data_IF_029512405852
#
_entry.id   IF_029512405852
#
_cell.length_a   1.000
_cell.length_b   1.000
_cell.length_c   1.000
_cell.angle_alpha   90.00
_cell.angle_beta   90.00
_cell.angle_gamma   90.00
#
_symmetry.space_group_name_H-M   'P 1'
#
loop_
_entity.id
_entity.type
_entity.pdbx_description
1 polymer ?
#
# COMPACT_ATOMS: atom_id res chain seq x y z
N UNK A 1 -18.10 14.19 9.39
CA UNK A 1 -17.30 13.17 9.89
C UNK A 1 -15.88 13.22 9.95
N UNK A 2 -15.63 13.21 11.10
CA UNK A 2 -14.35 13.70 11.60
C UNK A 2 -13.31 13.25 12.44
N UNK A 3 -13.75 11.62 12.60
CA UNK A 3 -13.38 10.93 13.46
C UNK A 3 -11.62 10.14 12.82
N UNK A 4 -11.58 10.20 11.45
CA UNK A 4 -10.73 9.09 10.83
C UNK A 4 -9.03 10.22 10.49
N UNK A 5 -9.62 11.47 10.88
CA UNK A 5 -8.32 11.93 10.56
C UNK A 5 -6.92 12.18 11.14
N UNK A 6 -6.88 11.46 12.48
CA UNK A 6 -6.31 11.27 13.78
C UNK A 6 -4.48 10.37 13.11
N UNK A 7 -5.10 9.56 12.87
CA UNK A 7 -4.03 8.42 12.87
C UNK A 7 -3.48 8.37 11.20
N UNK A 8 -2.97 8.58 10.26
CA UNK A 8 -2.18 8.51 9.28
C UNK A 8 -2.11 6.96 8.99
N UNK A 9 -1.16 6.82 9.96
CA UNK A 9 -0.27 5.54 9.91
C UNK A 9 -1.22 3.97 9.64
N UNK A 10 -2.12 4.36 11.10
CA UNK A 10 -3.41 3.09 10.78
C UNK A 10 -4.00 2.98 9.65
N UNK A 11 -4.29 4.10 9.11
CA UNK A 11 -5.00 3.88 7.86
C UNK A 11 -3.96 3.19 6.74
N UNK A 12 -2.89 3.72 6.77
CA UNK A 12 -1.92 3.18 6.07
C UNK A 12 -1.61 2.08 5.92
N UNK A 13 -1.83 1.10 7.22
CA UNK A 13 -1.42 -0.08 7.42
C UNK A 13 -2.59 -0.84 7.29
N UNK A 14 -3.47 -0.64 7.72
CA UNK A 14 -4.86 -1.43 7.23
C UNK A 14 -4.78 -1.70 5.61
N UNK A 15 -4.74 -0.28 4.44
CA UNK A 15 -4.78 -0.40 3.73
C UNK A 15 -3.69 -1.63 2.78
N UNK A 16 -2.46 -1.20 3.25
CA UNK A 16 -1.64 -2.16 3.04
C UNK A 16 -1.19 -3.34 2.78
N UNK A 17 -2.24 -3.69 4.02
CA UNK A 17 -2.37 -5.24 4.77
C UNK A 17 -3.78 -5.78 3.91
N UNK A 18 -4.72 -4.74 3.53
CA UNK A 18 -5.63 -5.07 2.69
C UNK A 18 -5.36 -5.68 0.98
N UNK A 19 -4.27 -4.75 0.86
CA UNK A 19 -3.63 -4.44 -0.47
C UNK A 19 -3.35 -6.19 -0.59
N UNK A 20 -2.32 -6.96 0.35
CA UNK A 20 -1.55 -8.11 0.11
C UNK A 20 -2.72 -8.76 0.25
N UNK A 21 -3.49 -8.83 1.08
CA UNK A 21 -4.65 -9.28 0.93
C UNK A 21 -5.53 -10.18 -0.10
N UNK A 22 -5.80 -8.81 -0.56
CA UNK A 22 -6.68 -8.99 -2.15
C UNK A 22 -5.31 -9.89 -3.17
N UNK A 23 -4.07 -9.21 -3.45
CA UNK A 23 -3.45 -9.86 -3.53
C UNK A 23 -3.16 -11.57 -3.59
N UNK A 24 -3.12 -11.91 -2.35
CA UNK A 24 -2.93 -13.19 -2.15
C UNK A 24 -4.45 -14.14 -2.68
N UNK A 25 -5.14 -13.36 -2.71
CA UNK A 25 -6.28 -13.78 -2.89
C UNK A 25 -7.11 -13.79 -4.10
N UNK A 26 -6.74 -12.81 -5.15
CA UNK A 26 -6.60 -12.86 -6.59
C UNK A 26 -6.94 -13.75 -7.47
N UNK A 27 -5.65 -15.12 -7.02
CA UNK A 27 -5.28 -15.96 -7.81
C UNK A 27 -6.53 -17.02 -7.78
N UNK A 28 -6.43 -17.62 -6.03
CA UNK A 28 -7.52 -18.19 -5.62
C UNK A 28 -8.96 -18.07 -6.16
N UNK A 29 -9.22 -16.59 -5.75
CA UNK A 29 -10.32 -16.46 -6.09
C UNK A 29 -11.15 -16.56 -8.26
N UNK A 30 -10.03 -16.63 -8.83
CA UNK A 30 -10.55 -16.02 -10.43
C UNK A 30 -9.46 -17.75 -11.28
N UNK A 31 -8.69 -18.39 -10.11
CA UNK A 31 -8.24 -19.99 -10.83
C UNK A 31 -9.03 -20.56 -11.80
N UNK A 32 -10.01 -20.98 -11.43
CA UNK A 32 -10.99 -21.44 -12.08
C UNK A 32 -12.00 -21.22 -13.51
N UNK A 33 -11.82 -19.70 -13.50
CA UNK A 33 -12.45 -19.15 -14.50
C UNK A 33 -11.30 -19.18 -16.06
N UNK A 34 -10.18 -19.77 -16.19
CA UNK A 34 -9.50 -20.06 -17.22
C UNK A 34 -9.77 -21.35 -17.94
N UNK A 35 -10.95 -22.15 -17.27
CA UNK A 35 -10.64 -23.35 -17.96
C UNK A 35 -12.31 -23.74 -19.00
N UNK A 36 -12.92 -22.53 -18.98
CA UNK A 36 -14.75 -22.78 -19.08
C UNK A 36 -15.03 -21.79 -20.15
N UNK A 37 -14.27 -20.46 -20.50
CA UNK A 37 -14.48 -19.34 -21.26
C UNK A 37 -14.19 -19.94 -23.00
N UNK A 38 -15.03 -20.53 -23.56
CA UNK A 38 -14.74 -20.92 -25.46
C UNK A 38 -15.60 -19.32 -25.84
N UNK A 39 -15.10 -18.09 -24.93
CA UNK A 39 -15.20 -16.98 -25.53
C UNK A 39 -13.66 -15.72 -24.86
N UNK A 40 -13.61 -14.89 -25.52
CA UNK A 40 -12.14 -14.07 -25.02
C UNK A 40 -12.24 -13.04 -24.22
N UNK A 41 -13.20 -13.47 -23.09
CA UNK A 41 -13.51 -12.64 -22.24
C UNK A 41 -13.02 -12.80 -20.83
N UNK A 42 -11.80 -14.02 -20.45
CA UNK A 42 -11.42 -14.61 -19.23
C UNK A 42 -11.08 -13.13 -18.09
N UNK A 43 -11.34 -12.33 -18.43
CA UNK A 43 -10.69 -10.96 -17.06
C UNK A 43 -10.81 -10.95 -16.05
N UNK A 44 -10.33 -10.66 -14.98
CA UNK A 44 -10.84 -10.54 -13.73
C UNK A 44 -11.35 -9.41 -13.28
N UNK A 45 -12.88 -9.42 -13.14
CA UNK A 45 -13.76 -8.62 -13.36
C UNK A 45 -13.60 -7.34 -12.82
N UNK A 46 -13.68 -6.34 -13.27
CA UNK A 46 -13.47 -4.92 -13.29
C UNK A 46 -13.56 -4.03 -12.41
N UNK A 47 -14.89 -4.60 -11.30
CA UNK A 47 -14.34 -4.12 -9.85
C UNK A 47 -13.55 -4.81 -9.16
N UNK A 48 -12.67 -5.83 -8.79
CA UNK A 48 -12.23 -6.78 -8.79
C UNK A 48 -10.62 -5.27 -8.55
N UNK A 49 -10.03 -5.53 -10.37
CA UNK A 49 -9.18 -4.25 -10.55
C UNK A 49 -9.21 -3.02 -9.89
N UNK A 50 -10.89 -2.92 -10.14
CA UNK A 50 -10.79 -1.17 -9.54
C UNK A 50 -10.35 -1.23 -8.28
N UNK A 51 -10.20 -1.88 -7.02
CA UNK A 51 -9.74 -1.98 -5.76
C UNK A 51 -8.19 -1.51 -5.52
N UNK A 52 -7.31 -2.00 -6.80
CA UNK A 52 -5.75 -2.10 -7.48
C UNK A 52 -5.45 -0.56 -6.92
N UNK A 53 -5.97 0.16 -7.84
CA UNK A 53 -6.42 1.78 -7.97
C UNK A 53 -6.58 2.26 -6.87
N UNK A 54 -7.60 1.76 -6.22
CA UNK A 54 -8.10 2.51 -4.83
C UNK A 54 -7.22 2.47 -3.70
N UNK A 55 -6.44 1.17 -3.52
CA UNK A 55 -5.46 1.16 -2.36
C UNK A 55 -4.10 1.74 -2.49
N UNK A 56 -3.60 2.25 -4.55
CA UNK A 56 -2.49 3.16 -4.53
C UNK A 56 -2.78 4.61 -4.38
N UNK A 57 -4.27 4.87 -4.10
CA UNK A 57 -4.58 6.06 -3.61
C UNK A 57 -4.54 6.63 -2.51
N UNK A 58 -5.15 5.55 -1.51
CA UNK A 58 -5.59 5.38 -0.44
C UNK A 58 -4.26 5.48 0.28
N UNK A 59 -3.46 4.91 -0.46
CA UNK A 59 -1.83 4.78 0.49
C UNK A 59 -0.80 6.01 0.27
N UNK A 60 -0.93 6.54 -0.86
CA UNK A 60 -0.23 7.94 -1.33
C UNK A 60 -0.84 8.93 -0.32
N UNK A 61 -2.29 9.16 0.12
CA UNK A 61 -2.91 10.07 1.12
C UNK A 61 -2.25 9.61 2.51
N UNK A 62 -2.26 8.46 2.84
CA UNK A 62 -1.59 8.05 4.17
C UNK A 62 -0.18 8.42 4.39
N UNK A 63 0.96 7.72 3.55
CA UNK A 63 1.88 8.01 3.08
C UNK A 63 2.25 9.79 3.40
N UNK A 64 1.49 10.33 2.61
CA UNK A 64 1.54 11.89 2.65
C UNK A 64 1.43 12.20 3.63
N UNK A 65 0.43 12.07 4.39
CA UNK A 65 0.28 12.44 5.89
C UNK A 65 1.35 12.14 7.24
N UNK A 66 1.58 10.40 6.94
CA UNK A 66 2.83 10.33 7.66
C UNK A 66 4.00 11.05 7.36
N UNK A 67 4.69 11.36 6.36
CA UNK A 67 5.62 12.68 6.18
C UNK A 67 5.80 13.69 6.64
N UNK A 68 4.41 14.01 6.70
CA UNK A 68 4.57 15.56 7.58
C UNK A 68 4.59 15.28 8.86
N UNK A 69 4.09 14.15 9.29
CA UNK A 69 3.70 13.97 11.11
C UNK A 69 5.34 13.36 11.66
N UNK A 70 5.81 12.77 10.48
CA UNK A 70 7.48 12.02 11.14
C UNK A 70 8.36 13.01 11.62
N UNK A 71 8.75 12.58 12.54
CA UNK A 71 10.48 13.58 12.63
C UNK A 71 11.52 12.82 11.99
N UNK A 72 11.24 11.65 11.38
CA UNK A 72 12.60 10.80 11.17
C UNK A 72 13.01 10.95 9.63
N UNK A 73 13.55 11.42 8.84
CA UNK A 73 13.89 11.65 7.47
C UNK A 73 14.44 10.17 7.08
N UNK A 74 14.72 8.82 7.64
CA UNK A 74 14.80 7.79 6.97
C UNK A 74 13.76 7.05 6.90
N UNK A 75 12.43 7.34 7.91
CA UNK A 75 11.23 6.84 7.62
C UNK A 75 10.24 7.56 6.68
N UNK A 76 10.64 8.78 6.45
CA UNK A 76 10.19 8.98 5.22
C UNK A 76 10.48 9.22 3.92
N UNK A 77 11.69 8.73 3.68
CA UNK A 77 12.52 8.46 2.78
C UNK A 77 11.95 6.61 1.97
N UNK A 78 11.60 5.94 3.39
CA UNK A 78 11.42 4.65 2.88
C UNK A 78 10.24 4.59 2.53
N UNK A 79 9.14 5.22 3.43
CA UNK A 79 7.76 5.09 2.99
C UNK A 79 7.47 5.24 1.66
N UNK A 80 8.04 6.56 0.84
CA UNK A 80 7.84 7.28 -0.40
C UNK A 80 8.42 5.65 -1.20
N UNK A 81 9.77 5.40 -0.87
CA UNK A 81 10.34 4.19 -1.84
C UNK A 81 9.76 3.07 -1.40
N UNK A 82 8.85 2.42 -0.61
CA UNK A 82 8.18 1.04 -0.93
C UNK A 82 6.85 1.76 -1.47
N UNK A 83 6.36 3.03 -1.36
CA UNK A 83 4.69 3.14 -2.09
C UNK A 83 5.06 3.10 -3.45
N UNK A 84 6.16 3.78 -4.06
CA UNK A 84 6.55 4.30 -5.59
C UNK A 84 7.02 2.33 -6.08
N UNK A 85 7.17 1.83 -5.32
CA UNK A 85 7.60 0.19 -5.66
C UNK A 85 6.48 -0.28 -5.72
N UNK A 86 5.31 -0.22 -4.45
CA UNK A 86 4.18 -1.09 -4.74
C UNK A 86 3.12 -0.53 -6.07
N UNK A 87 3.21 0.66 -5.87
CA UNK A 87 2.81 1.26 -7.55
C UNK A 87 2.99 1.01 -8.51
N UNK A 88 4.21 0.43 -8.81
CA UNK A 88 5.07 0.41 -10.21
C UNK A 88 4.73 -0.97 -10.47
N UNK A 89 5.09 -1.79 -9.19
CA UNK A 89 4.47 -2.92 -9.50
C UNK A 89 3.25 -3.77 -9.56
N UNK A 90 2.34 -2.69 -9.17
CA UNK A 90 0.39 -2.85 -9.29
C UNK A 90 0.16 -2.82 -11.04
N UNK A 91 0.71 -1.39 -11.09
CA UNK A 91 0.81 -0.71 -12.64
C UNK A 91 1.29 -1.71 -13.74
N UNK A 92 2.05 -2.56 -13.07
CA UNK A 92 3.58 -3.03 -14.22
C UNK A 92 2.59 -4.26 -14.34
N UNK A 93 1.59 -4.85 -13.42
CA UNK A 93 0.85 -5.92 -13.41
C UNK A 93 -0.37 -5.57 -14.38
N UNK A 94 -0.92 -4.80 -13.94
CA UNK A 94 -2.52 -3.95 -14.64
C UNK A 94 -2.02 -3.73 -16.45
N UNK A 95 -1.06 -3.25 -16.36
CA UNK A 95 -0.69 -3.21 -18.18
C UNK A 95 0.11 -4.40 -18.66
N UNK A 96 0.22 -5.23 -17.91
CA UNK A 96 0.95 -6.38 -18.74
C UNK A 96 2.21 -5.99 -19.44
N UNK A 97 3.13 -5.06 -18.67
CA UNK A 97 3.93 -4.52 -19.07
C UNK A 97 5.15 -5.38 -19.21
N UNK A 98 5.81 -6.36 -17.96
CA UNK A 98 6.50 -7.09 -17.23
C UNK A 98 5.52 -8.23 -16.87
N UNK A 99 6.07 -9.42 -17.47
CA UNK A 99 5.72 -10.44 -16.49
C UNK A 99 6.62 -10.03 -14.86
N UNK A 100 6.91 -10.12 -13.89
CA UNK A 100 7.24 -9.92 -12.51
C UNK A 100 6.32 -10.57 -11.66
N UNK A 101 7.51 -11.49 -10.52
CA UNK A 101 6.63 -12.39 -9.34
C UNK A 101 5.90 -11.34 -8.64
N UNK A 102 4.82 -11.96 -8.60
CA UNK A 102 3.79 -11.20 -7.49
C UNK A 102 4.45 -11.30 -6.11
N UNK A 103 5.58 -12.09 -5.74
CA UNK A 103 5.97 -12.13 -4.50
C UNK A 103 6.50 -10.72 -4.61
N UNK A 104 7.27 -10.18 -5.30
CA UNK A 104 7.74 -9.12 -5.04
C UNK A 104 6.93 -7.51 -4.53
N UNK A 105 5.70 -7.53 -5.00
CA UNK A 105 4.29 -7.19 -4.89
C UNK A 105 3.65 -7.17 -3.31
N UNK A 106 3.62 -8.63 -2.57
CA UNK A 106 3.74 -8.81 -1.65
C UNK A 106 5.12 -8.65 -0.70
N UNK A 107 6.33 -8.47 -1.28
CA UNK A 107 7.07 -7.88 -0.02
C UNK A 107 7.13 -5.97 -0.14
N UNK A 108 6.77 -5.94 -0.88
CA UNK A 108 6.59 -4.25 -0.91
C UNK A 108 5.66 -3.54 -0.31
N UNK A 109 4.31 -4.70 -0.03
CA UNK A 109 2.78 -4.22 0.77
C UNK A 109 3.32 -4.86 1.93
N UNK A 110 4.13 -5.58 2.75
CA UNK A 110 4.34 -5.41 4.10
C UNK A 110 5.27 -5.13 4.63
N UNK A 111 6.20 -4.33 3.43
CA UNK A 111 6.93 -3.50 4.21
C UNK A 111 6.13 -1.64 3.98
N UNK A 112 5.81 -1.57 3.50
CA UNK A 112 4.89 -0.39 3.56
C UNK A 112 3.70 -0.58 4.78
N UNK A 113 3.66 -1.62 5.05
CA UNK A 113 2.82 -1.77 6.23
C UNK A 113 3.32 -1.74 7.39
N UNK A 114 4.79 -2.32 7.39
CA UNK A 114 5.97 -2.29 8.60
C UNK A 114 5.89 -0.85 8.88
N UNK A 115 6.46 -0.38 7.83
CA UNK A 115 7.27 1.13 7.77
C UNK A 115 5.74 1.71 8.59
N UNK A 116 4.64 2.12 8.05
CA UNK A 116 3.41 2.70 9.01
C UNK A 116 3.08 2.29 10.05
N UNK A 117 3.40 0.73 10.81
CA UNK A 117 3.50 0.53 12.21
C UNK A 117 4.67 0.90 12.97
N UNK A 118 5.74 0.55 12.08
CA UNK A 118 7.07 1.48 13.19
C UNK A 118 6.59 3.18 13.11
N UNK A 119 6.23 3.98 12.09
CA UNK A 119 5.81 5.26 12.28
C UNK A 119 4.98 5.38 13.48
N UNK A 120 4.06 4.94 13.68
CA UNK A 120 2.83 4.67 14.57
C UNK A 120 3.40 4.54 16.08
N UNK A 121 4.65 3.62 15.87
CA UNK A 121 5.49 2.89 17.44
C UNK A 121 6.20 3.89 18.26
N UNK A 122 7.34 4.49 17.27
CA UNK A 122 8.25 5.06 17.55
C UNK A 122 8.89 6.73 16.90
N UNK A 123 7.40 7.23 16.24
CA UNK A 123 8.02 8.18 15.46
C UNK A 123 6.84 9.61 15.22
N UNK A 124 6.01 9.32 16.13
CA UNK A 124 4.74 10.41 15.61
C UNK A 124 5.17 11.48 17.55
N UNK A 125 5.03 12.70 16.51
CA UNK A 125 4.94 14.04 17.01
C UNK A 125 3.61 14.19 17.23
N UNK A 126 3.20 14.36 18.89
CA UNK A 126 1.67 14.31 19.29
C UNK A 126 1.74 15.81 19.85
N UNK A 127 2.70 16.78 19.85
CA UNK A 127 2.78 18.05 20.49
C UNK A 127 3.63 18.89 19.71
N UNK A 128 3.41 20.25 19.64
CA UNK A 128 3.98 21.28 19.32
C UNK A 128 5.12 21.58 19.86
N UNK A 129 5.94 20.92 20.52
CA UNK A 129 7.19 21.07 21.49
C UNK A 129 8.33 19.86 21.00
N UNK A 130 8.30 18.60 19.98
CA UNK A 130 9.00 17.78 19.75
C UNK A 130 9.99 18.11 19.23
N UNK A 131 11.00 18.13 19.72
CA UNK A 131 12.68 18.22 19.57
C UNK A 131 13.48 19.63 19.71
N UNK A 132 14.09 19.92 21.23
CA UNK A 132 15.26 20.75 20.84
C UNK A 132 16.59 20.27 20.82
N UNK A 133 17.53 20.15 20.20
CA UNK A 133 18.65 19.54 19.75
C UNK A 133 18.90 18.98 21.37
N UNK A 134 19.50 17.60 21.50
CA UNK A 134 20.33 17.45 22.52
C UNK A 134 22.01 18.04 22.30
N UNK A 135 21.82 18.29 23.22
CA UNK A 135 23.35 19.40 23.46
C UNK A 135 24.83 19.02 23.06
#
# INVERSE_FOLDING_TARGET
MKYTLKHPDTIGAINSSLCVAHCFATPFLFLGQAQTSLVEFSTVPLWWQLLNYVFIVVSFFAVNRTVKNSSNQIVKSLLWASWVLLSALILNEEFEIMHMPELLTYFAGISLASLHIYNLKYCQCEDENCCPPNK
#
